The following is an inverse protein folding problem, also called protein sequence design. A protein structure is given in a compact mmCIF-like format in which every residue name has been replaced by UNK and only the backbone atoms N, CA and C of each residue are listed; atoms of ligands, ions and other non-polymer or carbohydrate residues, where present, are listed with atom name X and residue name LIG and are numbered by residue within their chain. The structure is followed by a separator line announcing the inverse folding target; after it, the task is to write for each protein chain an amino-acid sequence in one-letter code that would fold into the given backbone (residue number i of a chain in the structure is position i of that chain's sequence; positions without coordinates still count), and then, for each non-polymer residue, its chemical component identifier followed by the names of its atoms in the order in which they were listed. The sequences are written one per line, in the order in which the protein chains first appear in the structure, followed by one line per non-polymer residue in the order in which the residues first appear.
data_IF_250278539551
#
_entry.id   IF_250278539551
#
_cell.length_a   1.000
_cell.length_b   1.000
_cell.length_c   1.000
_cell.angle_alpha   90.00
_cell.angle_beta   90.00
_cell.angle_gamma   90.00
#
_symmetry.space_group_name_H-M   'P 1'
#
loop_
_entity.id
_entity.type
_entity.pdbx_description
1 polymer ?
#
# COMPACT_ATOMS: atom_id res chain seq x y z
N UNK A 1 -3.17 -8.65 -11.40
CA UNK A 1 -4.04 -7.31 -11.98
C UNK A 1 -4.76 -8.11 -13.64
N UNK A 2 -4.20 -8.90 -14.27
CA UNK A 2 -4.72 -9.66 -15.45
C UNK A 2 -5.92 -10.40 -14.56
N UNK A 3 -6.09 -11.23 -13.80
CA UNK A 3 -7.08 -12.00 -12.98
C UNK A 3 -8.22 -10.49 -12.53
N UNK A 4 -8.28 -9.28 -11.77
CA UNK A 4 -9.07 -8.74 -11.58
C UNK A 4 -9.70 -8.12 -13.06
N UNK A 5 -8.98 -7.55 -14.59
CA UNK A 5 -9.07 -7.28 -15.34
C UNK A 5 -9.61 -8.19 -16.48
N UNK A 6 -9.66 -9.29 -16.43
CA UNK A 6 -9.98 -10.76 -17.38
C UNK A 6 -11.43 -11.17 -16.43
N UNK A 7 -11.41 -10.78 -15.05
CA UNK A 7 -12.72 -10.66 -14.63
C UNK A 7 -14.10 -9.71 -13.94
N UNK A 8 -13.31 -8.45 -14.84
CA UNK A 8 -14.14 -6.82 -14.55
C UNK A 8 -15.46 -7.32 -15.19
N UNK A 9 -16.94 -7.10 -14.55
CA UNK A 9 -18.32 -7.33 -15.38
C UNK A 9 -17.98 -6.91 -17.11
N UNK A 10 -17.49 -6.00 -17.37
CA UNK A 10 -17.25 -5.66 -18.54
C UNK A 10 -16.45 -6.43 -19.38
N UNK A 11 -15.21 -7.16 -19.24
CA UNK A 11 -14.36 -8.22 -19.86
C UNK A 11 -15.33 -9.35 -19.91
N UNK A 12 -15.97 -9.69 -19.19
CA UNK A 12 -16.89 -11.08 -18.50
C UNK A 12 -18.36 -11.02 -19.77
N UNK A 13 -18.86 -9.61 -19.98
CA UNK A 13 -19.71 -9.75 -21.04
C UNK A 13 -18.78 -9.44 -22.26
N UNK A 14 -17.88 -8.80 -22.88
CA UNK A 14 -17.43 -8.90 -24.11
C UNK A 14 -17.12 -10.56 -24.34
N UNK A 15 -16.37 -11.00 -23.46
CA UNK A 15 -16.25 -12.61 -23.70
C UNK A 15 -17.44 -13.34 -23.67
N UNK A 16 -18.58 -13.19 -23.45
CA UNK A 16 -19.63 -13.99 -23.30
C UNK A 16 -19.97 -13.34 -24.76
N UNK A 17 -20.13 -12.23 -25.21
CA UNK A 17 -20.53 -11.79 -26.64
C UNK A 17 -19.67 -12.63 -27.49
N UNK A 18 -18.55 -12.55 -27.55
CA UNK A 18 -17.69 -13.04 -28.08
C UNK A 18 -17.94 -14.50 -28.74
N UNK A 19 -18.05 -15.27 -27.68
CA UNK A 19 -18.61 -16.74 -28.00
C UNK A 19 -19.74 -17.13 -28.03
N UNK A 20 -20.73 -16.15 -28.23
CA UNK A 20 -22.37 -16.06 -28.79
C UNK A 20 -22.21 -16.13 -30.00
N UNK A 21 -21.63 -15.58 -30.84
CA UNK A 21 -21.30 -15.21 -32.17
C UNK A 21 -21.43 -17.06 -32.84
N UNK A 22 -20.29 -17.84 -32.74
CA UNK A 22 -20.54 -18.68 -33.38
C UNK A 22 -21.59 -19.79 -32.96
N UNK A 23 -22.11 -19.56 -31.64
CA UNK A 23 -23.55 -19.91 -31.32
C UNK A 23 -24.88 -19.67 -32.13
N UNK A 24 -24.69 -18.36 -32.72
CA UNK A 24 -25.77 -17.76 -33.35
C UNK A 24 -25.73 -18.06 -34.94
N UNK A 25 -24.49 -18.33 -35.23
CA UNK A 25 -23.94 -18.82 -36.76
C UNK A 25 -23.99 -20.28 -36.87
N UNK A 26 -24.02 -21.37 -35.87
CA UNK A 26 -23.84 -22.93 -35.70
C UNK A 26 -25.45 -23.08 -35.50
N UNK A 27 -26.49 -22.18 -35.21
CA UNK A 27 -28.02 -22.15 -35.32
C UNK A 27 -28.66 -21.56 -36.50
N UNK A 28 -28.26 -20.70 -37.12
CA UNK A 28 -28.66 -20.34 -37.95
C UNK A 28 -28.06 -21.25 -39.21
N UNK A 29 -27.38 -22.30 -39.29
CA UNK A 29 -26.90 -22.98 -40.43
C UNK A 29 -26.94 -24.56 -40.05
N UNK A 30 -28.36 -24.77 -38.72
CA UNK A 30 -28.66 -26.16 -38.29
C UNK A 30 -29.29 -26.16 -39.11
N UNK A 31 -30.60 -25.75 -40.10
CA UNK A 31 -31.24 -26.29 -41.01
C UNK A 31 -30.66 -26.50 -42.69
N UNK A 32 -29.97 -26.37 -42.77
CA UNK A 32 -28.72 -26.24 -44.23
C UNK A 32 -27.42 -27.68 -43.72
N UNK A 33 -27.86 -28.40 -42.90
CA UNK A 33 -26.95 -29.65 -42.91
C UNK A 33 -27.52 -30.88 -43.01
N UNK A 34 -26.54 -31.78 -43.65
CA UNK A 34 -27.12 -32.90 -43.64
C UNK A 34 -27.25 -33.52 -42.22
N UNK A 35 -27.04 -33.77 -41.81
CA UNK A 35 -27.63 -34.22 -40.28
C UNK A 35 -27.67 -33.25 -39.08
N UNK A 36 -29.06 -32.58 -38.53
CA UNK A 36 -29.40 -31.47 -38.29
C UNK A 36 -29.18 -32.06 -36.61
N UNK A 37 -29.72 -33.22 -35.99
CA UNK A 37 -29.10 -33.68 -34.90
C UNK A 37 -27.68 -33.83 -34.30
N UNK A 38 -26.45 -34.08 -35.52
CA UNK A 38 -25.03 -34.02 -34.76
C UNK A 38 -24.69 -32.51 -34.89
N UNK A 39 -25.13 -31.21 -35.61
CA UNK A 39 -25.38 -30.25 -35.37
C UNK A 39 -25.53 -29.54 -34.15
N UNK A 40 -26.95 -29.80 -33.38
CA UNK A 40 -27.55 -29.73 -32.38
C UNK A 40 -26.58 -30.31 -31.46
N UNK A 41 -26.00 -31.17 -31.29
CA UNK A 41 -25.14 -32.32 -30.03
C UNK A 41 -23.67 -31.58 -30.26
N UNK A 42 -23.71 -31.10 -31.38
CA UNK A 42 -22.28 -30.47 -31.09
C UNK A 42 -22.16 -28.67 -30.83
N UNK A 43 -23.22 -28.00 -30.75
CA UNK A 43 -23.82 -26.99 -30.08
C UNK A 43 -23.56 -26.97 -29.02
N UNK A 44 -23.86 -28.27 -28.34
CA UNK A 44 -24.28 -28.54 -26.70
C UNK A 44 -22.57 -28.82 -25.91
N UNK A 45 -22.16 -28.96 -26.83
CA UNK A 45 -21.07 -29.87 -26.14
C UNK A 45 -19.53 -28.57 -26.53
N UNK A 46 -20.04 -27.54 -27.29
CA UNK A 46 -19.18 -26.43 -27.72
C UNK A 46 -19.32 -25.74 -26.29
N UNK A 47 -21.03 -24.78 -26.11
CA UNK A 47 -21.39 -24.29 -25.06
C UNK A 47 -20.72 -24.22 -23.30
N UNK A 48 -20.68 -25.86 -23.53
CA UNK A 48 -20.03 -26.62 -22.00
C UNK A 48 -19.09 -26.28 -22.00
N UNK A 49 -18.37 -26.69 -23.31
CA UNK A 49 -16.51 -26.57 -23.46
C UNK A 49 -16.31 -25.10 -23.33
N UNK A 50 -16.80 -24.05 -23.90
CA UNK A 50 -16.76 -22.52 -23.25
C UNK A 50 -16.77 -22.01 -22.22
N UNK A 51 -18.45 -23.02 -21.51
CA UNK A 51 -18.80 -22.36 -20.24
C UNK A 51 -17.74 -23.04 -19.17
N UNK A 52 -17.12 -24.23 -19.05
CA UNK A 52 -16.09 -24.37 -18.57
C UNK A 52 -14.77 -23.65 -18.55
N UNK A 53 -14.47 -23.26 -19.44
CA UNK A 53 -13.14 -22.36 -19.96
C UNK A 53 -13.51 -20.82 -18.98
N UNK A 54 -14.50 -20.11 -19.34
CA UNK A 54 -14.94 -18.67 -19.06
C UNK A 54 -15.31 -18.75 -17.52
N UNK A 55 -15.75 -19.67 -16.86
CA UNK A 55 -16.29 -20.11 -15.38
C UNK A 55 -15.05 -19.23 -14.66
N UNK A 56 -15.40 -18.26 -13.70
CA UNK A 56 -14.28 -17.51 -12.70
C UNK A 56 -14.16 -18.28 -11.80
N UNK A 57 -13.17 -19.11 -12.14
CA UNK A 57 -12.68 -20.14 -11.10
C UNK A 57 -11.13 -18.79 -9.91
N UNK A 58 -11.31 -19.43 -8.53
CA UNK A 58 -10.50 -18.14 -7.93
C UNK A 58 -9.09 -18.21 -8.37
N UNK A 59 -8.80 -19.48 -9.01
CA UNK A 59 -7.08 -19.60 -9.35
C UNK A 59 -6.72 -19.26 -9.97
N UNK A 60 -5.64 -18.64 -10.73
CA UNK A 60 -5.04 -17.71 -12.03
C UNK A 60 -4.46 -19.14 -13.02
N UNK A 61 -4.31 -20.38 -12.64
CA UNK A 61 -4.47 -21.38 -13.66
C UNK A 61 -5.57 -22.00 -13.10
N UNK A 62 -6.36 -22.51 -14.72
CA UNK A 62 -6.99 -23.34 -14.88
C UNK A 62 -7.08 -24.65 -13.95
N UNK A 63 -8.05 -25.62 -13.29
CA UNK A 63 -7.54 -26.44 -12.44
C UNK A 63 -7.69 -27.79 -13.90
N UNK A 64 -7.23 -28.73 -13.63
CA UNK A 64 -6.71 -29.71 -14.61
C UNK A 64 -7.83 -30.93 -15.22
N UNK A 65 -8.74 -30.68 -13.93
CA UNK A 65 -10.39 -31.29 -14.28
C UNK A 65 -11.29 -30.50 -15.33
N UNK A 66 -11.68 -29.09 -14.82
CA UNK A 66 -12.17 -28.50 -16.09
C UNK A 66 -11.29 -28.53 -17.52
N UNK A 67 -9.86 -28.12 -17.07
CA UNK A 67 -9.04 -27.86 -18.63
C UNK A 67 -9.64 -29.55 -19.32
N UNK A 68 -9.08 -30.00 -18.77
CA UNK A 68 -9.55 -31.74 -19.43
C UNK A 68 -10.89 -32.10 -19.97
N UNK A 69 -11.81 -31.57 -19.32
CA UNK A 69 -12.96 -32.20 -19.64
C UNK A 69 -13.72 -30.78 -20.99
N UNK A 70 -13.14 -29.35 -20.80
CA UNK A 70 -13.52 -28.71 -21.58
C UNK A 70 -12.87 -28.94 -22.66
N UNK A 71 -11.78 -29.17 -22.90
CA UNK A 71 -10.91 -29.80 -23.69
C UNK A 71 -11.42 -30.84 -24.87
N UNK A 72 -11.93 -32.24 -24.37
CA UNK A 72 -12.84 -33.62 -24.83
C UNK A 72 -13.94 -32.67 -25.19
N UNK A 73 -14.79 -31.91 -24.89
CA UNK A 73 -16.01 -31.51 -25.31
C UNK A 73 -16.16 -30.35 -26.30
N UNK A 74 -14.99 -30.05 -26.83
CA UNK A 74 -13.69 -29.39 -27.57
C UNK A 74 -13.97 -30.06 -28.89
N UNK A 75 -13.66 -30.91 -28.52
CA UNK A 75 -12.63 -31.82 -29.19
C UNK A 75 -14.12 -32.72 -29.95
N UNK A 76 -15.10 -33.02 -29.09
CA UNK A 76 -16.41 -33.64 -29.33
C UNK A 76 -17.06 -33.14 -30.44
N UNK A 77 -17.41 -31.80 -30.08
CA UNK A 77 -18.14 -30.52 -30.66
C UNK A 77 -17.37 -30.68 -32.05
N UNK A 78 -15.83 -30.41 -32.50
CA UNK A 78 -15.44 -30.93 -33.77
C UNK A 78 -15.30 -31.68 -34.28
N UNK A 79 -15.31 -32.79 -33.72
CA UNK A 79 -15.78 -33.98 -34.61
C UNK A 79 -17.09 -33.91 -34.96
N UNK A 80 -18.38 -33.86 -34.58
CA UNK A 80 -19.96 -34.07 -35.09
C UNK A 80 -20.09 -32.97 -36.02
N UNK A 81 -19.39 -31.53 -35.54
CA UNK A 81 -19.40 -30.64 -36.72
C UNK A 81 -18.92 -31.40 -37.80
N UNK A 82 -17.70 -31.83 -38.06
CA UNK A 82 -17.43 -32.71 -39.47
C UNK A 82 -17.81 -33.65 -39.86
N UNK A 83 -18.71 -34.78 -38.56
CA UNK A 83 -19.95 -35.31 -39.25
C UNK A 83 -21.47 -35.44 -39.46
N UNK A 84 -21.61 -34.11 -39.34
CA UNK A 84 -22.62 -33.48 -39.48
C UNK A 84 -22.41 -32.75 -41.26
N UNK A 85 -21.18 -32.56 -41.82
CA UNK A 85 -20.85 -31.74 -43.26
C UNK A 85 -20.97 -33.27 -43.66
N UNK A 86 -21.66 -32.39 -44.84
CA UNK A 86 -21.54 -33.81 -46.46
C UNK A 86 -20.11 -33.08 -47.18
N UNK A 87 -19.52 -34.69 -46.77
CA UNK A 87 -18.27 -34.41 -47.69
C UNK A 87 -18.29 -33.76 -49.18
N UNK A 88 -19.08 -33.43 -50.02
CA UNK A 88 -19.57 -33.51 -51.02
C UNK A 88 -19.93 -31.95 -51.52
N UNK A 89 -20.54 -31.23 -50.18
CA UNK A 89 -21.19 -30.06 -50.25
C UNK A 89 -19.57 -29.11 -50.48
N UNK A 90 -19.42 -28.35 -51.22
CA UNK A 90 -18.46 -27.36 -51.23
C UNK A 90 -18.77 -26.03 -50.59
N UNK A 91 -18.81 -26.23 -48.82
CA UNK A 91 -18.87 -25.38 -48.35
C UNK A 91 -17.91 -24.15 -47.99
N UNK A 92 -17.25 -23.46 -49.09
CA UNK A 92 -16.67 -22.28 -49.22
C UNK A 92 -16.97 -21.12 -47.98
N UNK A 93 -16.87 -21.35 -47.03
CA UNK A 93 -17.11 -20.12 -45.73
C UNK A 93 -16.28 -20.86 -44.52
N UNK A 94 -15.35 -19.91 -43.45
CA UNK A 94 -14.99 -21.00 -42.76
C UNK A 94 -16.18 -21.51 -41.48
N UNK A 95 -15.39 -22.51 -40.61
CA UNK A 95 -16.52 -23.57 -40.34
C UNK A 95 -17.17 -22.52 -38.97
N UNK A 96 -18.39 -22.75 -38.77
CA UNK A 96 -19.15 -22.11 -37.77
C UNK A 96 -18.56 -22.08 -36.60
N UNK A 97 -17.88 -22.79 -35.99
CA UNK A 97 -17.18 -22.47 -34.39
C UNK A 97 -15.43 -21.99 -35.01
N UNK A 98 -15.05 -21.53 -35.91
CA UNK A 98 -13.38 -21.34 -36.15
C UNK A 98 -12.83 -20.06 -34.90
N UNK A 99 -13.89 -18.83 -35.02
CA UNK A 99 -13.74 -17.78 -33.99
C UNK A 99 -13.98 -18.37 -32.84
N UNK A 100 -15.16 -19.29 -32.21
CA UNK A 100 -15.28 -19.95 -30.97
C UNK A 100 -13.81 -20.57 -30.65
N UNK A 101 -13.43 -21.60 -31.50
CA UNK A 101 -12.16 -22.71 -31.18
C UNK A 101 -10.83 -21.88 -30.75
N UNK A 102 -11.16 -20.88 -31.86
CA UNK A 102 -10.10 -19.63 -31.89
C UNK A 102 -9.53 -19.07 -30.17
N UNK A 103 -10.62 -18.15 -30.07
CA UNK A 103 -10.98 -17.88 -28.52
C UNK A 103 -10.25 -18.58 -27.26
N UNK A 104 -11.60 -19.77 -27.43
CA UNK A 104 -10.88 -21.39 -26.68
C UNK A 104 -9.19 -21.52 -26.59
N UNK A 105 -8.69 -21.14 -27.50
CA UNK A 105 -6.96 -21.66 -27.75
C UNK A 105 -6.31 -20.60 -26.63
N UNK A 106 -7.08 -18.95 -27.21
CA UNK A 106 -6.60 -17.66 -26.70
C UNK A 106 -7.07 -17.69 -24.95
N UNK A 107 -7.76 -18.35 -24.84
CA UNK A 107 -7.93 -18.31 -23.20
C UNK A 107 -7.20 -19.24 -22.81
N UNK A 108 -7.06 -20.73 -22.86
CA UNK A 108 -6.02 -21.68 -22.61
C UNK A 108 -4.51 -20.69 -22.12
N UNK A 109 -4.22 -20.34 -23.44
CA UNK A 109 -2.97 -19.88 -23.68
C UNK A 109 -2.88 -18.63 -22.38
N UNK A 110 -3.79 -17.43 -21.98
CA UNK A 110 -3.97 -17.16 -21.46
C UNK A 110 -3.81 -17.26 -19.76
N UNK A 111 -4.39 -18.58 -19.45
CA UNK A 111 -4.95 -19.63 -18.43
C UNK A 111 -3.70 -19.91 -18.17
N UNK A 112 -2.18 -20.33 -18.51
CA UNK A 112 -1.23 -20.96 -18.69
C UNK A 112 -1.41 -22.37 -18.70
N UNK A 113 -2.00 -22.81 -19.52
CA UNK A 113 -2.21 -24.29 -19.86
C UNK A 113 -2.16 -24.40 -21.90
N UNK A 114 -0.75 -23.23 -22.05
CA UNK A 114 -0.41 -23.58 -23.36
C UNK A 114 -0.16 -24.66 -24.29
N UNK A 115 0.11 -25.77 -23.33
CA UNK A 115 0.41 -27.25 -23.46
C UNK A 115 -0.98 -28.17 -24.21
N UNK A 116 -2.14 -27.55 -23.16
CA UNK A 116 -3.46 -28.18 -23.50
C UNK A 116 -3.66 -28.05 -24.82
N UNK A 117 -3.91 -26.41 -24.79
CA UNK A 117 -4.05 -25.76 -26.37
C UNK A 117 -3.22 -26.25 -27.30
N UNK A 118 -1.89 -26.52 -27.52
CA UNK A 118 -1.25 -27.15 -28.11
C UNK A 118 -1.71 -28.62 -28.88
N UNK A 119 -1.76 -28.99 -27.79
CA UNK A 119 -2.55 -31.36 -27.77
C UNK A 119 -3.92 -30.91 -28.96
N UNK A 120 -4.93 -29.85 -28.02
CA UNK A 120 -6.05 -29.09 -28.91
C UNK A 120 -6.11 -29.14 -30.24
N UNK A 121 -5.18 -28.17 -30.60
CA UNK A 121 -4.96 -27.89 -32.05
C UNK A 121 -4.67 -28.54 -32.87
N UNK A 122 -3.74 -29.77 -32.35
CA UNK A 122 -2.90 -31.24 -33.22
C UNK A 122 -3.94 -31.80 -33.53
N UNK A 123 -4.57 -32.25 -32.24
CA UNK A 123 -5.67 -33.20 -32.64
C UNK A 123 -6.54 -32.38 -33.71
N UNK A 124 -7.25 -31.69 -33.45
CA UNK A 124 -8.24 -30.44 -33.99
C UNK A 124 -8.15 -30.23 -35.91
N UNK A 125 -6.58 -30.35 -36.09
CA UNK A 125 -5.47 -30.67 -37.14
C UNK A 125 -5.73 -31.63 -38.02
N UNK A 126 -5.75 -32.67 -37.05
CA UNK A 126 -5.51 -34.10 -37.84
C UNK A 126 -6.80 -34.21 -37.79
N UNK A 127 -8.15 -33.98 -37.64
CA UNK A 127 -9.41 -33.99 -37.62
C UNK A 127 -9.86 -33.41 -38.82
N UNK A 128 -9.68 -32.13 -38.44
CA UNK A 128 -9.59 -31.51 -40.21
C UNK A 128 -9.04 -32.18 -41.39
N UNK A 129 -7.34 -32.86 -40.98
CA UNK A 129 -6.88 -33.09 -42.29
C UNK A 129 -7.56 -34.72 -42.93
N UNK A 130 -8.43 -35.52 -41.49
CA UNK A 130 -8.90 -36.88 -42.33
C UNK A 130 -10.52 -36.14 -42.63
N UNK A 131 -10.92 -35.58 -42.13
CA UNK A 131 -11.74 -34.40 -43.22
C UNK A 131 -11.65 -34.22 -44.40
N UNK A 132 -10.78 -33.39 -44.85
CA UNK A 132 -9.87 -33.05 -45.99
C UNK A 132 -9.74 -34.08 -46.91
N UNK A 133 -9.20 -35.64 -46.73
CA UNK A 133 -9.00 -36.35 -47.29
C UNK A 133 -9.78 -36.97 -47.59
N UNK A 134 -11.26 -37.17 -47.05
CA UNK A 134 -12.41 -37.66 -48.01
C UNK A 134 -13.14 -36.36 -48.60
N UNK A 135 -12.78 -35.15 -48.60
CA UNK A 135 -13.45 -34.08 -49.35
C UNK A 135 -12.61 -33.66 -50.32
N UNK A 136 -13.03 -33.07 -51.43
CA UNK A 136 -12.73 -32.42 -52.64
C UNK A 136 -11.60 -31.26 -52.37
N UNK A 137 -11.32 -30.68 -50.97
CA UNK A 137 -10.20 -29.94 -50.08
C UNK A 137 -9.06 -30.24 -50.49
N UNK A 138 -9.10 -31.40 -49.93
CA UNK A 138 -7.70 -32.20 -49.84
C UNK A 138 -7.23 -31.84 -48.82
N UNK A 139 -6.04 -32.61 -48.39
CA UNK A 139 -5.27 -32.77 -47.14
C UNK A 139 -4.85 -31.28 -46.56
N UNK A 140 -3.80 -30.66 -47.27
CA UNK A 140 -3.16 -29.67 -47.39
C UNK A 140 -4.18 -28.45 -47.25
N UNK A 141 -4.60 -28.34 -47.85
CA UNK A 141 -5.92 -27.14 -47.46
C UNK A 141 -6.67 -26.97 -46.25
N UNK A 142 -7.36 -28.05 -45.83
CA UNK A 142 -7.61 -28.49 -44.23
C UNK A 142 -6.75 -28.34 -43.44
N UNK A 143 -5.35 -28.42 -43.76
CA UNK A 143 -4.49 -28.27 -42.58
C UNK A 143 -4.11 -26.74 -42.43
N UNK A 144 -3.86 -25.90 -43.93
CA UNK A 144 -4.17 -24.74 -43.71
C UNK A 144 -4.87 -23.87 -42.82
N UNK A 145 -6.13 -24.18 -43.16
CA UNK A 145 -7.71 -23.96 -42.09
C UNK A 145 -7.09 -23.42 -40.89
N UNK A 146 -5.97 -23.72 -40.18
CA UNK A 146 -6.31 -23.48 -38.65
C UNK A 146 -4.50 -23.19 -38.57
N UNK A 147 -4.07 -22.86 -39.79
CA UNK A 147 -2.73 -21.28 -39.56
C UNK A 147 -3.18 -20.41 -38.73
N UNK A 148 -3.98 -19.59 -38.48
CA UNK A 148 -4.98 -18.67 -38.16
C UNK A 148 -4.42 -18.71 -36.55
N UNK A 149 -5.17 -20.19 -36.20
CA UNK A 149 -5.53 -20.50 -34.38
C UNK A 149 -4.24 -20.61 -33.93
N UNK A 150 -3.37 -21.21 -34.72
CA UNK A 150 -1.59 -21.22 -34.60
C UNK A 150 -0.78 -20.03 -34.13
N UNK A 151 -1.07 -19.08 -35.42
CA UNK A 151 -0.69 -17.57 -34.79
C UNK A 151 -1.34 -17.13 -33.84
N UNK A 152 -2.49 -17.32 -33.20
CA UNK A 152 -3.33 -16.49 -31.87
C UNK A 152 -2.92 -17.41 -31.04
N UNK A 153 -2.69 -18.71 -30.95
CA UNK A 153 -2.34 -19.60 -29.56
C UNK A 153 -0.47 -19.20 -29.04
N UNK A 154 -0.02 -19.01 -30.57
CA UNK A 154 1.69 -18.22 -30.02
C UNK A 154 1.51 -16.84 -29.22
N UNK A 155 0.57 -15.84 -30.05
CA UNK A 155 0.64 -14.77 -29.92
C UNK A 155 0.23 -14.26 -28.24
N UNK A 156 -0.95 -15.07 -27.98
CA UNK A 156 -1.61 -15.25 -26.40
C UNK A 156 -0.37 -15.67 -25.73
N UNK A 157 0.54 -16.61 -26.32
CA UNK A 157 1.44 -16.86 -25.15
C UNK A 157 2.22 -16.28 -24.63
N UNK A 158 3.15 -15.49 -25.96
CA UNK A 158 3.78 -14.61 -25.90
C UNK A 158 3.99 -13.34 -24.83
N UNK A 159 2.00 -12.99 -25.23
CA UNK A 159 1.58 -11.75 -24.30
C UNK A 159 1.18 -12.03 -23.68
N UNK A 160 1.22 -13.27 -22.34
CA UNK A 160 1.07 -14.08 -21.27
C UNK A 160 2.20 -14.00 -20.73
N UNK A 161 3.68 -14.17 -21.28
CA UNK A 161 5.04 -14.62 -20.65
C UNK A 161 5.72 -13.11 -20.39
N UNK A 162 5.66 -11.81 -21.32
CA UNK A 162 5.53 -10.81 -21.50
C UNK A 162 5.04 -10.12 -20.24
N UNK A 163 3.79 -10.23 -20.30
CA UNK A 163 3.46 -9.40 -18.83
C UNK A 163 3.80 -9.98 -17.92
N UNK A 164 4.46 -11.48 -17.78
CA UNK A 164 4.82 -11.76 -16.34
C UNK A 164 6.10 -11.16 -16.29
N UNK A 165 7.04 -10.89 -17.20
CA UNK A 165 8.01 -10.04 -17.13
C UNK A 165 8.04 -8.81 -16.31
N UNK A 166 7.20 -8.21 -17.35
CA UNK A 166 7.10 -6.75 -16.90
C UNK A 166 6.71 -7.01 -15.30
N UNK A 167 5.64 -7.69 -14.78
CA UNK A 167 4.85 -7.39 -13.32
C UNK A 167 5.69 -8.42 -12.32
N UNK A 168 6.69 -8.52 -12.82
CA UNK A 168 7.67 -9.32 -12.00
C UNK A 168 8.61 -7.84 -11.60
N UNK A 169 9.27 -7.14 -12.78
CA UNK A 169 9.96 -5.83 -12.80
C UNK A 169 9.32 -5.20 -11.81
N UNK A 170 8.58 -4.57 -12.04
CA UNK A 170 7.20 -3.86 -11.26
C UNK A 170 7.24 -3.98 -9.79
N UNK A 171 6.93 -5.45 -9.36
CA UNK A 171 6.99 -5.52 -8.24
C UNK A 171 8.40 -5.35 -7.44
N UNK A 172 9.53 -5.48 -7.91
CA UNK A 172 10.96 -5.42 -7.78
C UNK A 172 11.27 -3.56 -7.32
N UNK A 173 10.95 -3.06 -8.40
CA UNK A 173 10.63 -1.40 -8.56
C UNK A 173 9.44 -0.84 -7.80
N UNK A 174 8.74 -1.50 -6.59
CA UNK A 174 7.59 -1.05 -5.72
C UNK A 174 8.90 -1.62 -4.42
N UNK A 175 9.40 -2.69 -4.53
CA UNK A 175 10.08 -3.09 -3.16
C UNK A 175 10.90 -2.01 -3.20
N UNK A 176 12.03 -2.05 -3.65
CA UNK A 176 12.96 -0.65 -4.12
C UNK A 176 12.02 0.80 -3.72
N UNK A 177 10.71 0.89 -4.01
CA UNK A 177 10.17 2.51 -3.58
C UNK A 177 10.26 2.00 -1.54
N UNK A 178 9.54 0.74 -1.51
CA UNK A 178 9.09 0.66 -0.42
C UNK A 178 10.54 1.36 0.84
N UNK A 179 11.79 0.35 0.62
CA UNK A 179 12.82 0.40 1.14
C UNK A 179 13.41 1.54 1.03
N UNK A 180 13.17 2.18 0.03
CA UNK A 180 14.30 3.56 0.04
C UNK A 180 12.97 4.98 0.67
N UNK A 181 11.80 4.55 1.05
CA UNK A 181 10.72 5.17 1.97
C UNK A 181 11.04 5.23 3.41
N UNK A 182 11.58 3.85 3.54
CA UNK A 182 11.79 3.46 5.46
C UNK A 182 13.12 4.39 6.11
N UNK A 183 13.97 5.06 4.80
CA UNK A 183 15.34 5.67 4.76
C UNK A 183 14.72 7.52 5.04
N UNK A 184 14.22 7.74 3.92
CA UNK A 184 13.97 8.71 3.80
C UNK A 184 12.83 9.64 5.06
N UNK A 185 12.08 9.16 5.91
CA UNK A 185 11.12 9.07 7.02
C UNK A 185 12.15 9.61 8.00
N UNK A 186 13.30 8.85 8.57
CA UNK A 186 14.29 9.65 9.46
C UNK A 186 14.82 10.76 9.39
N UNK A 187 15.36 10.90 8.12
CA UNK A 187 16.15 12.14 7.66
C UNK A 187 15.14 13.25 7.58
N UNK A 188 14.12 13.14 7.34
CA UNK A 188 12.80 14.26 7.14
C UNK A 188 12.42 14.36 8.59
N UNK A 189 12.81 13.95 10.14
CA UNK A 189 12.12 13.88 11.00
C UNK A 189 13.41 14.66 11.41
N UNK A 190 14.20 14.62 11.36
CA UNK A 190 15.80 15.09 12.17
C UNK A 190 16.08 16.65 11.28
N UNK A 191 15.54 16.87 10.04
CA UNK A 191 15.45 18.15 9.53
C UNK A 191 14.49 19.20 10.32
N UNK A 192 12.97 18.45 10.25
CA UNK A 192 12.38 19.09 10.65
C UNK A 192 12.38 19.21 12.14
N UNK A 193 12.75 18.41 13.85
CA UNK A 193 13.02 19.03 14.39
C UNK A 193 14.04 19.84 14.82
N UNK A 194 15.30 19.53 13.62
CA UNK A 194 16.35 20.71 13.57
C UNK A 194 15.85 22.10 13.44
N UNK A 195 14.89 22.32 12.43
CA UNK A 195 14.47 23.70 12.35
C UNK A 195 13.30 24.51 13.02
N UNK A 196 12.40 23.51 13.74
CA UNK A 196 11.64 23.93 15.06
C UNK A 196 12.21 24.36 15.48
N UNK A 197 13.89 23.86 16.40
CA UNK A 197 14.54 24.19 17.43
C UNK A 197 15.14 25.55 17.23
N UNK A 198 15.59 25.37 15.84
CA UNK A 198 16.08 27.41 15.42
C UNK A 198 15.26 28.29 15.20
N UNK A 199 13.91 28.14 14.98
CA UNK A 199 12.89 29.41 15.35
C UNK A 199 12.39 28.88 16.91
N UNK A 200 12.03 27.94 17.37
CA UNK A 200 12.20 28.16 19.19
C UNK A 200 13.35 29.06 19.69
N UNK A 201 14.57 28.76 19.31
CA UNK A 201 15.99 30.01 19.74
C UNK A 201 15.49 31.56 19.08
N UNK A 202 15.20 31.51 17.79
CA UNK A 202 15.02 32.83 17.39
C UNK A 202 14.17 33.93 17.66
N UNK A 203 12.64 32.91 18.45
CA UNK A 203 11.52 33.04 18.55
C UNK A 203 11.92 33.99 20.17
N UNK A 204 13.09 33.22 21.19
CA UNK A 204 13.25 33.81 22.51
C UNK A 204 14.22 34.79 22.65
N UNK A 205 15.25 34.83 21.92
CA UNK A 205 16.65 35.89 21.80
C UNK A 205 17.04 36.46 20.21
N UNK A 206 16.14 36.33 19.46
CA UNK A 206 15.95 37.25 18.32
C UNK A 206 16.26 38.52 18.14
N UNK A 207 15.16 39.22 18.92
CA UNK A 207 15.25 40.43 19.42
C UNK A 207 16.46 41.08 20.13
N UNK A 208 16.49 40.58 20.91
CA UNK A 208 18.08 40.69 22.07
C UNK A 208 19.25 41.05 21.14
N UNK A 209 19.31 40.24 20.42
CA UNK A 209 20.87 39.59 19.68
C UNK A 209 20.44 40.79 18.48
N UNK A 210 19.40 41.28 17.66
CA UNK A 210 19.35 42.33 16.93
C UNK A 210 19.58 43.44 17.28
N UNK A 211 19.30 43.87 18.67
CA UNK A 211 19.63 44.89 19.43
C UNK A 211 20.73 44.97 19.57
N UNK A 212 21.86 44.00 20.28
CA UNK A 212 22.83 43.80 20.35
C UNK A 212 23.80 44.06 18.62
N UNK A 213 23.23 43.80 17.40
CA UNK A 213 23.71 43.70 16.46
C UNK A 213 23.53 44.94 16.14
N UNK A 214 22.50 45.64 15.80
CA UNK A 214 21.92 46.93 15.02
C UNK A 214 21.82 48.32 16.56
N UNK A 215 21.83 48.29 17.64
CA UNK A 215 21.72 49.24 18.03
C UNK A 215 22.71 50.03 18.60
N UNK A 216 23.32 51.20 18.39
CA UNK A 216 24.35 51.66 18.86
C UNK A 216 24.52 51.85 20.15
N UNK A 217 23.39 52.14 20.79
CA UNK A 217 23.33 52.93 22.30
C UNK A 217 24.15 52.58 23.18
N UNK A 218 24.44 52.20 24.69
CA UNK A 218 25.22 52.28 25.28
C UNK A 218 23.91 50.57 26.14
N UNK A 219 24.87 49.57 26.73
CA UNK A 219 24.09 48.73 27.14
C UNK A 219 23.71 49.05 28.08
N UNK A 220 22.09 49.29 29.08
CA UNK A 220 21.79 49.77 29.98
C UNK A 220 21.77 48.15 31.12
N UNK A 221 21.73 48.69 32.59
CA UNK A 221 21.57 47.99 33.43
C UNK A 221 20.14 46.90 32.99
N UNK A 222 19.40 47.30 32.96
CA UNK A 222 17.84 46.71 32.62
C UNK A 222 17.98 46.03 31.17
N UNK A 223 19.17 45.99 30.06
CA UNK A 223 19.16 45.06 29.10
C UNK A 223 20.43 43.90 29.87
N UNK A 224 21.35 44.48 30.63
CA UNK A 224 22.32 43.07 31.19
C UNK A 224 21.31 42.48 31.72
N UNK A 225 19.91 42.46 32.45
CA UNK A 225 19.14 41.69 33.36
C UNK A 225 18.12 41.27 32.10
N UNK A 226 18.10 41.56 31.23
CA UNK A 226 16.80 40.62 30.08
C UNK A 226 17.80 39.70 29.73
N UNK A 227 19.37 40.20 28.89
CA UNK A 227 19.93 39.13 28.50
C UNK A 227 20.33 37.74 29.26
N UNK A 228 20.44 37.74 30.88
CA UNK A 228 21.34 37.28 31.58
C UNK A 228 19.73 36.17 32.00
N UNK A 229 18.32 36.93 31.69
CA UNK A 229 16.72 36.29 32.26
C UNK A 229 16.53 35.26 30.82
N UNK A 230 16.88 35.73 29.69
CA UNK A 230 16.62 34.95 29.00
C UNK A 230 18.50 33.78 28.21
N UNK A 231 19.18 34.07 28.78
CA UNK A 231 20.30 33.26 28.85
C UNK A 231 20.06 31.81 30.01
N UNK A 232 19.55 32.48 31.02
CA UNK A 232 19.19 31.69 32.03
C UNK A 232 17.83 30.48 31.52
N UNK A 233 16.52 31.38 31.00
CA UNK A 233 15.44 30.25 29.90
C UNK A 233 16.29 29.69 28.89
N UNK A 234 17.01 29.79 28.10
CA UNK A 234 17.68 28.94 27.05
C UNK A 234 18.30 27.32 27.64
N UNK A 235 18.90 28.17 28.57
CA UNK A 235 19.85 27.14 29.62
C UNK A 235 18.91 25.86 29.96
N UNK A 236 17.43 26.03 30.18
CA UNK A 236 16.66 25.60 31.23
C UNK A 236 16.08 24.58 30.37
N UNK A 237 16.04 25.47 29.34
CA UNK A 237 15.43 24.36 27.85
C UNK A 237 16.14 23.34 27.62
N UNK A 238 17.28 24.17 27.56
CA UNK A 238 18.35 22.24 27.02
C UNK A 238 18.76 21.18 28.51
N UNK A 239 18.59 21.80 29.77
CA UNK A 239 18.91 21.06 30.88
C UNK A 239 17.53 20.13 31.27
N UNK A 240 16.27 20.86 30.76
CA UNK A 240 14.96 20.40 31.55
C UNK A 240 14.58 19.86 30.55
N UNK A 241 14.57 19.25 29.08
CA UNK A 241 13.88 18.93 27.86
C UNK A 241 12.44 18.66 28.10
N UNK A 242 12.36 17.43 29.07
CA UNK A 242 11.14 16.40 29.23
C UNK A 242 10.18 17.32 30.27
N UNK A 243 10.62 18.60 30.94
CA UNK A 243 9.40 19.00 31.37
C UNK A 243 9.25 20.83 31.50
N UNK A 244 10.33 21.44 30.49
CA UNK A 244 10.40 22.64 29.73
C UNK A 244 9.34 23.01 28.35
N UNK A 245 8.20 22.97 29.66
CA UNK A 245 6.84 24.09 28.65
C UNK A 245 7.20 25.26 28.61
N UNK A 246 6.64 25.67 27.55
CA UNK A 246 6.80 27.54 27.41
C UNK A 246 6.02 28.22 28.64
N UNK A 247 4.88 27.80 29.12
CA UNK A 247 4.27 28.50 30.05
C UNK A 247 5.42 28.32 31.53
N UNK A 248 6.42 26.94 31.81
CA UNK A 248 6.92 26.67 32.78
C UNK A 248 7.99 27.79 32.86
N UNK A 249 8.75 28.27 31.73
CA UNK A 249 9.86 28.50 31.66
C UNK A 249 9.30 30.07 31.53
N UNK A 250 8.38 30.41 31.17
CA UNK A 250 7.84 32.19 31.52
C UNK A 250 7.74 32.17 33.24
N UNK A 251 6.59 31.24 33.75
CA UNK A 251 6.71 31.61 35.42
C UNK A 251 8.20 31.82 35.82
N UNK A 252 9.05 30.56 35.42
CA UNK A 252 10.49 30.32 36.23
C UNK A 252 11.21 31.87 35.50
N UNK A 253 11.12 32.33 34.83
CA UNK A 253 11.28 33.61 34.40
C UNK A 253 10.96 34.68 35.30
N UNK A 254 9.72 35.12 35.87
CA UNK A 254 9.26 35.83 36.55
C UNK A 254 9.50 35.72 38.04
N UNK A 255 9.77 34.29 38.50
CA UNK A 255 10.76 34.18 39.97
C UNK A 255 12.01 34.32 39.40
N UNK A 256 12.54 34.11 38.60
CA UNK A 256 14.01 34.87 38.61
C UNK A 256 14.08 36.52 39.07
N UNK A 257 12.79 37.09 38.11
CA UNK A 257 12.56 38.66 38.39
C UNK A 257 12.87 39.22 39.41
N UNK A 258 12.21 38.19 40.07
CA UNK A 258 11.71 38.73 41.57
C UNK A 258 13.03 38.24 42.67
N UNK A 259 14.57 37.51 42.26
CA UNK A 259 15.15 37.11 43.01
C UNK A 259 15.20 35.59 43.44
N UNK A 260 14.63 34.76 43.18
CA UNK A 260 14.53 33.35 43.14
C UNK A 260 15.60 32.61 42.29
N UNK A 261 16.34 32.18 43.04
CA UNK A 261 17.03 30.81 42.12
C UNK A 261 16.32 29.84 41.97
N UNK A 262 16.11 29.11 40.34
CA UNK A 262 15.90 28.49 39.54
C UNK A 262 16.65 27.67 39.02
N UNK A 263 16.76 26.10 39.47
CA UNK A 263 17.29 25.23 39.01
C UNK A 263 16.23 23.99 38.19
N UNK A 264 16.32 23.43 36.90
CA UNK A 264 15.60 22.81 35.85
C UNK A 264 16.54 21.87 35.81
N UNK A 265 16.45 20.35 35.84
CA UNK A 265 17.02 19.62 35.38
C UNK A 265 16.30 18.04 34.91
N UNK A 266 16.95 17.31 34.18
CA UNK A 266 16.30 16.52 32.98
C UNK A 266 17.10 15.29 33.24
N UNK A 267 16.98 14.25 33.80
CA UNK A 267 17.67 13.18 33.36
C UNK A 267 17.46 12.03 32.49
N UNK A 268 16.13 12.26 32.47
CA UNK A 268 15.15 11.06 31.56
C UNK A 268 15.81 11.27 30.02
N UNK A 269 15.88 11.83 29.64
CA UNK A 269 15.96 12.17 27.73
C UNK A 269 15.19 11.55 26.62
N UNK A 270 13.65 11.57 27.16
CA UNK A 270 12.45 11.35 26.94
C UNK A 270 11.28 11.94 27.53
N UNK A 271 10.20 12.22 26.63
CA UNK A 271 9.03 13.21 26.85
C UNK A 271 8.58 12.62 27.90
N UNK A 272 7.99 13.34 28.99
CA UNK A 272 6.90 12.83 30.02
C UNK A 272 5.87 12.64 29.39
N UNK A 273 5.15 11.36 30.04
CA UNK A 273 3.59 10.85 29.85
C UNK A 273 2.80 11.79 29.69
N UNK A 274 1.60 12.56 29.08
CA UNK A 274 0.76 13.91 29.31
C UNK A 274 0.60 14.11 30.50
N UNK A 275 -0.09 12.74 31.79
CA UNK A 275 -0.62 13.54 32.60
C UNK A 275 0.36 13.69 34.08
N UNK A 276 1.60 13.17 33.67
CA UNK A 276 2.52 13.48 34.68
C UNK A 276 2.87 14.93 34.40
N UNK A 277 3.35 15.76 33.22
CA UNK A 277 3.63 16.58 32.80
C UNK A 277 3.23 17.89 33.30
N UNK A 278 1.44 17.27 33.05
CA UNK A 278 0.17 18.36 33.73
C UNK A 278 0.70 18.31 34.79
N UNK A 279 0.53 17.42 35.58
CA UNK A 279 0.76 17.63 37.58
C UNK A 279 1.93 18.28 37.62
N UNK A 280 2.92 17.94 36.79
CA UNK A 280 4.41 18.46 37.11
C UNK A 280 4.31 19.83 36.78
N UNK A 281 3.68 20.51 35.84
CA UNK A 281 3.32 21.61 35.21
C UNK A 281 2.79 22.63 36.41
N UNK A 282 1.49 22.14 36.28
CA UNK A 282 0.61 23.22 37.62
C UNK A 282 1.05 22.95 38.95
N UNK A 283 1.72 21.66 39.86
CA UNK A 283 3.04 22.53 40.72
C UNK A 283 3.97 23.23 41.01
N UNK A 284 4.52 22.70 39.67
CA UNK A 284 5.90 23.81 39.71
C UNK A 284 5.27 25.32 39.43
N UNK A 285 4.36 25.58 38.62
CA UNK A 285 3.90 27.28 38.53
C UNK A 285 3.45 27.19 40.28
N UNK A 286 2.53 26.23 40.97
CA UNK A 286 1.80 27.10 41.98
C UNK A 286 3.52 27.65 43.02
N UNK A 287 3.94 26.13 43.32
CA UNK A 287 5.62 26.53 43.89
C UNK A 287 6.32 28.06 43.32
N UNK A 288 6.55 27.99 42.00
CA UNK A 288 7.11 29.28 41.60
C UNK A 288 6.35 30.58 41.83
N UNK A 289 5.03 30.78 42.17
CA UNK A 289 4.73 31.88 41.96
C UNK A 289 4.28 31.93 43.51
N UNK A 290 4.45 31.04 44.54
CA UNK A 290 4.79 31.60 45.58
C UNK A 290 6.04 31.83 46.30
N UNK A 291 6.84 31.57 45.37
CA UNK A 291 8.17 31.87 45.77
C UNK A 291 8.32 33.13 45.98
N UNK A 292 8.84 33.58 46.96
CA UNK A 292 9.09 35.23 46.98
C UNK A 292 10.94 35.17 47.34
N UNK A 293 11.25 34.23 47.91
CA UNK A 293 12.83 34.21 48.38
C UNK A 293 13.12 32.98 47.83
N UNK A 294 14.68 32.34 47.87
CA UNK A 294 15.45 31.14 48.35
C UNK A 294 15.70 30.31 47.29
N UNK A 295 15.45 29.17 46.57
CA UNK A 295 15.79 28.46 45.76
C UNK A 295 14.22 27.69 45.37
N UNK A 296 14.05 27.39 43.93
CA UNK A 296 13.21 26.39 43.38
C UNK A 296 13.74 25.26 42.76
N UNK A 297 14.25 23.75 43.00
CA UNK A 297 14.44 23.03 42.15
C UNK A 297 13.24 22.43 41.43
N UNK A 298 13.49 21.79 40.10
CA UNK A 298 12.92 21.25 39.46
C UNK A 298 13.44 19.76 39.04
N UNK A 299 13.46 18.45 39.06
CA UNK A 299 13.98 17.58 38.70
C UNK A 299 13.54 16.45 37.93
N UNK A 300 13.51 15.91 36.41
CA UNK A 300 12.63 14.98 35.99
C UNK A 300 13.89 14.04 36.02
N UNK A 301 13.34 13.01 36.36
CA UNK A 301 14.07 11.46 36.57
C UNK A 301 14.10 10.72 35.64
N UNK A 302 14.90 9.46 35.27
CA UNK A 302 15.45 8.31 34.19
C UNK A 302 13.50 7.44 34.46
N UNK A 303 13.48 7.09 33.13
CA UNK A 303 12.10 5.56 32.83
C UNK A 303 12.54 4.83 34.07
N UNK A 304 11.64 4.46 34.97
CA UNK A 304 11.80 3.25 35.88
C UNK A 304 12.24 3.95 37.41
N UNK A 305 12.22 4.78 37.52
CA UNK A 305 12.09 5.48 39.30
C UNK A 305 11.03 5.49 39.18
N UNK A 306 10.09 5.07 40.71
CA UNK A 306 9.17 5.60 40.89
C UNK A 306 8.45 6.99 41.17
N UNK A 307 9.35 8.01 41.24
CA UNK A 307 8.86 9.23 40.87
C UNK A 307 9.68 9.92 39.24
N UNK A 308 8.63 10.40 38.92
CA UNK A 308 9.03 11.21 37.79
C UNK A 308 9.35 12.36 37.75
N UNK A 309 9.04 13.07 38.60
CA UNK A 309 9.28 14.94 38.83
C UNK A 309 9.39 14.90 40.23
N UNK A 310 10.35 15.53 40.80
CA UNK A 310 10.53 16.19 42.15
C UNK A 310 11.15 17.75 42.24
N UNK A 311 9.82 18.41 43.19
CA UNK A 311 10.14 19.80 43.00
C UNK A 311 10.65 20.29 44.30
N UNK A 312 11.71 20.51 44.64
CA UNK A 312 11.66 21.46 46.08
C UNK A 312 11.66 22.81 46.42
N UNK A 313 10.71 23.80 46.68
CA UNK A 313 11.27 24.94 47.36
C UNK A 313 12.11 25.20 48.98
N UNK A 314 13.10 25.45 48.60
CA UNK A 314 14.18 25.97 49.89
C UNK A 314 14.13 27.44 50.08
N UNK A 315 13.15 28.03 50.99
CA UNK A 315 12.71 29.43 51.28
C UNK A 315 14.21 29.87 52.53
N UNK A 316 14.90 31.10 52.22
CA UNK A 316 15.78 31.59 52.81
C UNK A 316 15.64 32.34 53.70
N UNK A 317 13.90 32.22 54.09
CA UNK A 317 13.47 33.14 55.01
C UNK A 317 12.60 32.33 56.47
N UNK A 318 12.46 32.77 57.85
CA UNK A 318 11.60 32.36 58.73
C UNK A 318 9.92 31.72 58.11
N UNK A 319 9.79 32.54 57.49
CA UNK A 319 8.26 32.79 56.94
C UNK A 319 8.23 31.72 55.87
N UNK A 320 9.52 30.93 55.48
CA UNK A 320 8.71 30.42 54.03
C UNK A 320 9.08 28.67 54.83
N UNK A 321 7.99 28.27 54.99
CA UNK A 321 8.40 26.55 55.28
C UNK A 321 8.72 25.92 53.61
N UNK A 322 10.15 25.08 53.86
CA UNK A 322 10.35 24.42 52.93
C UNK A 322 9.48 23.93 52.48
N UNK A 323 9.34 23.06 50.71
CA UNK A 323 8.08 22.35 50.47
C UNK A 323 8.91 21.18 49.29
N UNK A 324 8.61 20.02 49.62
CA UNK A 324 8.88 18.70 48.88
C UNK A 324 7.55 18.37 47.71
N UNK A 325 7.54 18.13 46.89
CA UNK A 325 6.76 18.08 45.94
C UNK A 325 7.16 16.58 45.15
N UNK A 326 7.04 15.43 45.30
CA UNK A 326 6.96 14.06 44.52
C UNK A 326 5.84 13.85 43.51
N UNK A 327 6.15 13.51 42.15
CA UNK A 327 5.07 13.23 40.96
C UNK A 327 5.60 11.52 40.79
N UNK A 328 4.40 11.00 40.69
CA UNK A 328 4.63 9.49 40.45
C UNK A 328 4.40 9.20 38.99
N UNK A 329 5.32 8.13 38.52
CA UNK A 329 5.95 7.87 36.81
C UNK A 329 4.86 7.70 36.06
N UNK A 330 3.99 6.88 37.17
CA UNK A 330 2.72 6.48 36.52
C UNK A 330 1.31 6.91 36.54
N UNK A 331 1.21 7.61 37.89
CA UNK A 331 0.01 8.52 37.74
C UNK A 331 -0.32 9.45 37.58
N UNK A 332 0.70 10.04 38.17
CA UNK A 332 0.56 11.52 37.98
C UNK A 332 0.36 12.26 39.19
N UNK A 333 0.32 11.28 40.58
CA UNK A 333 -0.33 11.56 41.71
C UNK A 333 0.69 12.59 42.53
N UNK A 334 0.51 13.86 43.47
CA UNK A 334 1.56 14.23 44.03
C UNK A 334 1.13 14.22 45.44
N UNK A 335 2.44 14.08 45.77
CA UNK A 335 2.83 13.66 47.46
C UNK A 335 3.63 15.02 47.84
N UNK A 336 2.91 15.31 48.76
CA UNK A 336 3.45 16.56 49.50
C UNK A 336 4.27 16.68 50.76
N UNK A 337 5.33 17.30 50.85
CA UNK A 337 6.44 16.60 51.90
C UNK A 337 6.87 18.19 52.62
#
# INVERSE_FOLDING_TARGET
MIYRALFHPLTLVAIAVFFLIPVVLGVLLTPAMDKPDLMQAALVTYVLAVALVVYPYRQRRLPQLPTMTAVLLMLVSIQRSFDALDPRAELFGGQWFTLGFDGFLVVLGIRRRGGWGWATLAIAVAVSMTWGARSGLGLWEAALSNSASVALLLASQLIAREYDRSSAAFAEAREMVISARTHDEAEKDTVSASTQRVQQVRRLAGGLLERIAHDPSPVTDYDIEQFRLTEAQLRDSIRGRSVSTPYLLEVARAARARGVQVDILDERGEPLPTAVLRSATRQAMEVLNAATSGSVTIRAFPEGDPTAVFIVHDGNTEDEEPVAIEIAAGTGEVSRF
#
